data_IF_308193905825
#
_entry.id   IF_308193905825
#
_cell.length_a   1.000
_cell.length_b   1.000
_cell.length_c   1.000
_cell.angle_alpha   90.00
_cell.angle_beta   90.00
_cell.angle_gamma   90.00
#
_symmetry.space_group_name_H-M   'P 1'
#
loop_
_entity.id
_entity.type
_entity.pdbx_description
1 polymer ?
#
# COMPACT_ATOMS: atom_id res chain seq x y z
N UNK A 1 26.35 -24.98 -26.91
CA UNK A 1 25.11 -25.04 -25.72
C UNK A 1 26.18 -23.87 -25.13
N UNK A 2 24.98 -23.07 -24.32
CA UNK A 2 25.22 -22.20 -23.44
C UNK A 2 25.19 -22.45 -22.03
N UNK A 3 26.05 -23.20 -21.46
CA UNK A 3 26.54 -23.23 -20.14
C UNK A 3 26.16 -22.10 -19.66
N UNK A 4 25.42 -21.95 -18.76
CA UNK A 4 25.62 -20.59 -17.72
C UNK A 4 26.00 -21.05 -16.14
N UNK A 5 26.19 -20.14 -15.87
CA UNK A 5 27.00 -20.40 -14.35
C UNK A 5 26.27 -19.61 -13.32
N UNK A 6 25.39 -20.03 -12.41
CA UNK A 6 24.77 -19.65 -11.68
C UNK A 6 25.96 -19.28 -10.19
N UNK A 7 25.52 -18.32 -9.68
CA UNK A 7 26.34 -17.39 -8.52
C UNK A 7 25.21 -17.23 -7.45
N UNK A 8 25.02 -17.19 -6.44
CA UNK A 8 23.81 -16.82 -5.33
C UNK A 8 24.44 -15.76 -4.77
N UNK A 9 24.36 -14.82 -4.48
CA UNK A 9 24.68 -13.96 -3.04
C UNK A 9 23.58 -13.87 -1.80
N UNK A 10 24.30 -14.48 -0.63
CA UNK A 10 23.74 -15.00 0.22
C UNK A 10 22.95 -13.89 1.27
N UNK A 11 23.53 -12.76 1.26
CA UNK A 11 23.21 -11.25 1.56
C UNK A 11 23.81 -10.43 1.00
N UNK A 12 23.42 -8.79 0.70
CA UNK A 12 23.58 -7.94 0.42
C UNK A 12 24.74 -7.29 0.76
N UNK A 13 25.64 -7.32 -0.41
CA UNK A 13 27.17 -6.35 -0.19
C UNK A 13 28.15 -7.84 -0.06
N UNK A 14 27.95 -9.36 0.31
CA UNK A 14 28.73 -10.38 0.35
C UNK A 14 29.23 -10.89 -1.30
N UNK A 15 29.73 -11.36 -1.28
CA UNK A 15 30.64 -11.80 -3.02
C UNK A 15 29.42 -13.39 -3.18
N UNK A 16 29.51 -13.05 -4.16
CA UNK A 16 28.35 -14.45 -4.96
C UNK A 16 29.18 -15.50 -4.22
N UNK A 17 28.33 -16.70 -4.11
CA UNK A 17 29.20 -17.87 -4.12
C UNK A 17 28.75 -19.12 -5.39
N UNK A 18 29.39 -19.87 -5.92
CA UNK A 18 28.69 -20.49 -6.74
C UNK A 18 27.90 -21.61 -6.66
N UNK A 19 26.67 -21.54 -7.31
CA UNK A 19 25.48 -22.40 -6.86
C UNK A 19 25.31 -23.67 -7.82
N UNK A 20 25.62 -23.62 -9.04
CA UNK A 20 25.26 -24.42 -9.88
C UNK A 20 25.83 -23.86 -11.73
N UNK A 21 26.12 -24.72 -12.32
CA UNK A 21 26.88 -24.82 -13.95
C UNK A 21 25.02 -25.33 -14.42
N UNK A 22 24.66 -24.49 -15.00
CA UNK A 22 23.51 -24.87 -15.57
C UNK A 22 23.11 -24.41 -17.68
N UNK A 23 22.06 -25.59 -18.06
CA UNK A 23 21.69 -25.51 -18.90
C UNK A 23 20.27 -25.52 -19.61
N UNK A 24 19.38 -24.67 -20.24
CA UNK A 24 18.56 -24.97 -20.21
C UNK A 24 18.12 -25.86 -21.41
N UNK A 25 16.87 -26.78 -20.80
CA UNK A 25 16.28 -28.08 -21.49
C UNK A 25 15.29 -27.10 -22.61
N UNK A 26 16.15 -28.11 -23.80
CA UNK A 26 14.83 -27.43 -25.10
C UNK A 26 13.18 -28.50 -25.02
N UNK A 27 12.29 -28.37 -24.02
CA UNK A 27 11.17 -29.07 -23.79
C UNK A 27 10.06 -29.17 -25.62
N UNK A 28 10.39 -27.68 -26.04
CA UNK A 28 9.77 -27.78 -27.54
C UNK A 28 10.78 -27.34 -28.72
N UNK A 29 10.41 -27.58 -29.66
CA UNK A 29 11.21 -27.47 -30.93
C UNK A 29 10.93 -25.90 -31.23
N UNK A 30 9.29 -25.50 -30.80
CA UNK A 30 9.14 -24.00 -31.16
C UNK A 30 9.79 -22.53 -29.68
N UNK A 31 10.73 -23.37 -28.99
CA UNK A 31 10.72 -22.68 -27.48
C UNK A 31 11.91 -22.06 -28.48
N UNK A 32 11.40 -20.27 -28.60
CA UNK A 32 13.18 -19.52 -28.54
C UNK A 32 13.81 -19.64 -27.63
N UNK A 33 15.45 -20.15 -27.91
CA UNK A 33 16.36 -20.50 -26.80
C UNK A 33 16.81 -19.39 -26.22
N UNK A 34 16.56 -19.63 -25.03
CA UNK A 34 16.72 -18.04 -23.88
C UNK A 34 18.27 -18.05 -24.20
N UNK A 35 18.27 -16.66 -24.47
CA UNK A 35 19.58 -15.72 -24.23
C UNK A 35 20.56 -15.77 -22.97
N UNK A 36 20.77 -16.15 -21.84
CA UNK A 36 21.72 -16.48 -21.08
C UNK A 36 22.87 -15.94 -21.20
N UNK A 37 23.37 -15.15 -20.22
CA UNK A 37 25.11 -14.96 -19.82
C UNK A 37 25.54 -16.00 -19.57
N UNK A 38 27.07 -16.07 -20.02
CA UNK A 38 27.89 -16.51 -19.52
C UNK A 38 27.64 -17.04 -17.38
N UNK A 39 27.51 -16.08 -16.94
CA UNK A 39 27.41 -15.96 -15.72
C UNK A 39 26.31 -14.84 -15.25
N UNK A 40 25.37 -15.68 -14.05
CA UNK A 40 24.06 -14.97 -14.18
C UNK A 40 24.17 -15.00 -12.22
N UNK A 41 24.18 -13.86 -11.47
CA UNK A 41 24.17 -13.19 -10.35
C UNK A 41 22.49 -13.52 -9.59
N UNK A 42 22.73 -13.72 -8.71
CA UNK A 42 21.26 -14.24 -7.94
C UNK A 42 21.29 -13.54 -6.38
N UNK A 43 20.45 -12.19 -6.79
CA UNK A 43 21.10 -11.25 -5.53
C UNK A 43 19.66 -10.98 -5.15
N UNK A 44 18.70 -10.96 -5.65
CA UNK A 44 17.10 -10.41 -4.80
C UNK A 44 16.43 -11.45 -4.59
N UNK A 45 16.32 -11.29 -3.15
CA UNK A 45 14.77 -11.99 -2.77
C UNK A 45 13.53 -11.74 -2.61
N UNK A 46 12.36 -12.20 -2.88
CA UNK A 46 11.07 -11.76 -3.08
C UNK A 46 10.15 -12.84 -2.21
N UNK A 47 9.28 -12.36 -1.37
CA UNK A 47 8.00 -13.30 -1.02
C UNK A 47 6.87 -13.52 -2.08
N UNK A 48 6.38 -12.72 -2.92
CA UNK A 48 5.77 -12.80 -4.18
C UNK A 48 5.83 -14.17 -4.47
N UNK A 49 4.28 -14.66 -4.92
CA UNK A 49 4.24 -16.21 -5.62
C UNK A 49 4.56 -15.74 -7.29
N UNK A 50 5.36 -16.33 -7.55
CA UNK A 50 5.84 -16.17 -8.74
C UNK A 50 5.04 -17.71 -9.95
N UNK A 51 5.20 -18.38 -9.25
CA UNK A 51 5.09 -19.67 -9.95
C UNK A 51 3.11 -19.61 -10.11
N UNK A 52 2.50 -18.92 -9.06
CA UNK A 52 1.45 -19.05 -9.56
C UNK A 52 0.55 -17.79 -10.10
N UNK A 53 -0.08 -18.79 -11.43
CA UNK A 53 -0.75 -18.33 -12.21
C UNK A 53 -1.98 -17.71 -11.88
N UNK A 54 -1.33 -15.96 -11.51
CA UNK A 54 -2.46 -15.26 -12.04
C UNK A 54 -1.96 -15.07 -13.26
N UNK A 55 -2.70 -16.30 -14.35
CA UNK A 55 -3.02 -16.32 -15.54
C UNK A 55 -4.62 -15.41 -15.43
N UNK A 56 -5.12 -14.25 -15.37
CA UNK A 56 -6.24 -13.34 -15.41
C UNK A 56 -6.34 -14.34 -16.76
N UNK A 57 -7.70 -15.26 -16.91
CA UNK A 57 -7.89 -16.16 -18.20
C UNK A 57 -8.54 -15.38 -19.53
N UNK A 58 -8.29 -14.29 -19.12
CA UNK A 58 -8.73 -13.38 -20.48
C UNK A 58 -7.94 -11.86 -21.36
N UNK A 59 -6.67 -12.48 -20.73
CA UNK A 59 -5.50 -11.47 -21.67
C UNK A 59 -4.30 -12.50 -22.39
N UNK A 60 -5.04 -12.63 -23.76
CA UNK A 60 -3.99 -13.35 -24.38
C UNK A 60 -2.92 -12.70 -25.04
N UNK A 61 -2.51 -11.49 -24.54
CA UNK A 61 -1.42 -11.05 -24.93
C UNK A 61 -0.71 -9.89 -24.08
N UNK A 62 -0.57 -10.84 -22.75
CA UNK A 62 -0.19 -9.81 -21.89
C UNK A 62 0.80 -10.95 -21.00
N UNK A 63 1.87 -11.03 -21.69
CA UNK A 63 2.95 -10.36 -20.64
C UNK A 63 4.56 -11.36 -21.38
N UNK A 64 5.31 -10.42 -21.83
CA UNK A 64 6.54 -11.06 -22.52
C UNK A 64 7.42 -12.74 -21.46
N UNK A 65 6.52 -12.71 -20.71
CA UNK A 65 7.67 -13.70 -19.85
C UNK A 65 7.33 -15.10 -20.29
N UNK A 66 8.57 -15.57 -20.45
CA UNK A 66 9.04 -16.86 -20.89
C UNK A 66 9.71 -17.88 -19.85
N UNK A 67 9.26 -18.97 -19.85
CA UNK A 67 9.21 -20.18 -18.61
C UNK A 67 10.26 -21.15 -19.71
N UNK A 68 11.25 -21.36 -18.37
CA UNK A 68 12.23 -22.64 -18.96
C UNK A 68 12.55 -23.73 -18.03
N UNK A 69 12.87 -24.70 -17.91
CA UNK A 69 13.89 -25.41 -16.87
C UNK A 69 15.55 -25.32 -17.49
N UNK A 70 15.82 -25.08 -16.53
CA UNK A 70 17.71 -25.53 -16.32
C UNK A 70 18.04 -26.68 -15.59
N UNK A 71 18.46 -27.33 -16.25
CA UNK A 71 19.44 -28.81 -16.15
C UNK A 71 20.80 -28.13 -15.41
N UNK A 72 21.22 -28.71 -14.05
CA UNK A 72 22.47 -28.50 -13.52
C UNK A 72 23.25 -29.64 -14.11
N UNK A 73 24.39 -29.31 -14.86
CA UNK A 73 25.29 -29.99 -15.38
C UNK A 73 26.75 -30.40 -14.68
N UNK A 74 26.61 -29.63 -13.36
CA UNK A 74 27.80 -29.85 -12.36
C UNK A 74 28.30 -30.87 -11.42
N UNK A 75 27.31 -31.83 -11.08
CA UNK A 75 27.25 -33.20 -10.26
C UNK A 75 27.39 -32.65 -9.08
N UNK A 76 27.58 -31.38 -8.62
CA UNK A 76 27.69 -30.84 -7.11
C UNK A 76 26.56 -30.97 -6.33
N UNK A 77 25.22 -31.51 -6.82
CA UNK A 77 24.24 -31.03 -5.96
C UNK A 77 24.09 -30.39 -4.86
N UNK A 78 23.95 -28.97 -5.20
CA UNK A 78 23.87 -27.69 -4.30
C UNK A 78 22.34 -27.26 -4.39
N UNK A 79 21.75 -27.73 -5.97
CA UNK A 79 20.53 -27.70 -6.63
C UNK A 79 19.73 -27.51 -5.56
N UNK A 80 19.27 -28.67 -5.15
CA UNK A 80 18.26 -29.15 -4.22
C UNK A 80 17.91 -28.83 -3.28
N UNK A 81 19.28 -28.32 -2.33
CA UNK A 81 19.78 -27.91 -1.09
C UNK A 81 19.07 -26.31 -1.21
N UNK A 82 19.21 -25.44 -2.11
CA UNK A 82 19.17 -24.35 -2.71
C UNK A 82 17.35 -24.12 -2.71
N UNK A 83 16.93 -24.52 -3.51
CA UNK A 83 15.39 -25.56 -4.16
C UNK A 83 14.25 -25.41 -2.77
N UNK A 84 14.65 -26.48 -1.73
CA UNK A 84 14.64 -26.56 -0.08
C UNK A 84 14.39 -25.17 0.58
N UNK A 85 15.68 -24.66 0.79
CA UNK A 85 15.76 -23.33 1.17
C UNK A 85 14.70 -22.37 0.59
N UNK A 86 14.45 -22.10 -0.37
CA UNK A 86 13.15 -21.77 -1.24
C UNK A 86 12.22 -21.48 -0.67
N UNK A 87 11.50 -23.17 -1.13
CA UNK A 87 10.21 -23.60 -0.40
C UNK A 87 10.17 -23.32 1.08
N UNK A 88 11.28 -23.71 1.98
CA UNK A 88 10.73 -23.75 3.52
C UNK A 88 10.74 -22.10 3.91
N UNK A 89 11.37 -21.49 3.22
CA UNK A 89 11.45 -19.75 3.72
C UNK A 89 10.24 -18.86 2.30
N UNK A 90 9.94 -19.26 2.06
CA UNK A 90 8.71 -18.81 0.71
C UNK A 90 9.21 -17.71 0.19
N UNK A 91 10.44 -17.75 -0.76
CA UNK A 91 11.21 -16.89 -1.06
C UNK A 91 11.14 -17.02 -2.43
N UNK A 92 11.25 -16.67 -3.11
CA UNK A 92 11.41 -16.40 -4.88
C UNK A 92 12.84 -15.45 -4.59
N UNK A 93 13.59 -15.91 -5.58
CA UNK A 93 15.34 -15.58 -6.37
C UNK A 93 15.03 -14.64 -7.49
N UNK A 94 15.58 -14.00 -7.38
CA UNK A 94 15.75 -12.84 -8.63
C UNK A 94 17.29 -12.57 -9.01
N UNK A 95 17.04 -12.90 -10.40
CA UNK A 95 18.64 -11.95 -10.81
C UNK A 95 18.07 -10.88 -11.94
N UNK A 96 18.98 -9.84 -12.07
CA UNK A 96 18.81 -8.84 -13.13
C UNK A 96 20.06 -8.58 -13.89
N UNK A 97 20.00 -8.69 -15.46
CA UNK A 97 21.45 -9.24 -16.05
C UNK A 97 20.91 -8.38 -17.45
N UNK A 98 21.67 -7.94 -18.07
CA UNK A 98 21.61 -7.36 -19.46
C UNK A 98 21.78 -9.04 -20.71
N UNK A 99 20.59 -8.91 -21.52
CA UNK A 99 20.59 -9.84 -21.87
C UNK A 99 21.86 -9.80 -23.49
N UNK A 100 22.80 -10.52 -23.45
CA UNK A 100 23.58 -10.60 -24.92
C UNK A 100 22.98 -10.17 -26.17
N UNK A 101 21.91 -10.92 -25.97
CA UNK A 101 21.45 -10.94 -27.78
C UNK A 101 20.34 -9.63 -27.84
N UNK A 102 19.77 -9.33 -27.02
CA UNK A 102 18.72 -7.93 -27.25
C UNK A 102 19.19 -6.80 -26.40
N UNK A 103 20.62 -6.62 -25.61
CA UNK A 103 21.34 -5.60 -25.13
C UNK A 103 20.37 -4.73 -24.38
N UNK A 104 19.44 -5.34 -23.86
CA UNK A 104 18.26 -5.64 -22.99
C UNK A 104 18.39 -5.79 -21.26
N UNK A 105 17.68 -5.37 -20.78
CA UNK A 105 17.66 -5.78 -19.34
C UNK A 105 16.93 -6.94 -19.20
N UNK A 106 17.02 -8.18 -18.43
CA UNK A 106 16.13 -8.98 -18.50
C UNK A 106 16.29 -9.26 -16.85
N UNK A 107 15.03 -9.59 -16.40
CA UNK A 107 14.85 -10.44 -15.13
C UNK A 107 14.72 -12.10 -15.70
N UNK A 108 15.76 -12.69 -14.13
CA UNK A 108 15.04 -13.96 -14.42
C UNK A 108 14.45 -14.26 -12.58
N UNK A 109 13.60 -15.41 -12.45
CA UNK A 109 13.18 -15.24 -11.00
C UNK A 109 13.05 -16.58 -11.55
N UNK A 110 13.57 -17.82 -9.97
CA UNK A 110 13.50 -18.49 -9.48
C UNK A 110 12.27 -18.74 -8.49
N UNK A 111 10.79 -19.04 -8.53
CA UNK A 111 9.82 -19.20 -7.62
C UNK A 111 10.25 -20.13 -6.41
N UNK A 112 9.66 -20.10 -5.34
CA UNK A 112 10.29 -20.90 -5.06
C UNK A 112 8.55 -22.28 -4.70
N UNK A 113 7.04 -22.08 -5.78
CA UNK A 113 6.53 -22.70 -5.87
C UNK A 113 6.10 -23.44 -7.22
N UNK A 114 7.27 -24.05 -7.72
CA UNK A 114 7.47 -24.30 -9.01
C UNK A 114 6.59 -25.32 -9.54
N UNK A 115 6.26 -25.01 -10.77
CA UNK A 115 4.80 -26.24 -11.31
C UNK A 115 5.50 -27.41 -11.28
N UNK A 116 4.89 -28.67 -11.44
CA UNK A 116 4.92 -29.97 -11.78
C UNK A 116 5.90 -30.13 -13.06
N UNK A 117 6.32 -30.82 -12.97
CA UNK A 117 7.87 -31.26 -13.88
C UNK A 117 6.88 -31.79 -14.66
N UNK A 118 6.81 -31.59 -15.95
CA UNK A 118 6.62 -32.68 -17.10
C UNK A 118 7.43 -33.56 -17.77
N UNK A 119 7.06 -34.81 -16.63
CA UNK A 119 8.10 -35.83 -17.39
C UNK A 119 8.16 -36.48 -18.47
N UNK A 120 6.90 -35.92 -19.34
CA UNK A 120 7.30 -36.40 -20.71
C UNK A 120 8.03 -35.61 -21.70
N UNK A 121 8.60 -34.80 -21.52
CA UNK A 121 9.02 -33.40 -22.01
C UNK A 121 10.18 -33.52 -21.80
N UNK A 122 11.20 -34.17 -20.94
CA UNK A 122 12.26 -34.07 -20.29
C UNK A 122 13.12 -35.50 -21.13
N UNK A 123 14.19 -35.27 -21.28
CA UNK A 123 15.52 -36.24 -21.85
C UNK A 123 15.40 -37.68 -21.08
N UNK A 124 16.19 -38.76 -21.87
CA UNK A 124 15.97 -39.88 -20.70
C UNK A 124 17.09 -39.19 -20.01
N UNK A 125 17.10 -39.95 -18.82
CA UNK A 125 18.20 -39.98 -17.78
C UNK A 125 18.39 -38.90 -17.23
N UNK A 126 17.56 -37.94 -17.02
CA UNK A 126 17.31 -36.67 -16.56
C UNK A 126 16.91 -36.62 -14.83
N UNK A 127 18.03 -36.03 -14.02
CA UNK A 127 17.33 -36.52 -12.92
C UNK A 127 16.33 -35.13 -12.37
N UNK A 128 15.07 -35.52 -12.04
CA UNK A 128 14.43 -34.19 -11.90
C UNK A 128 14.78 -33.12 -10.27
N UNK A 129 15.62 -33.68 -9.47
CA UNK A 129 16.20 -33.07 -8.68
C UNK A 129 16.92 -32.22 -8.80
N UNK A 130 17.44 -31.83 -10.29
CA UNK A 130 18.99 -31.79 -10.91
C UNK A 130 18.31 -30.08 -11.99
N UNK A 131 16.95 -30.18 -11.67
CA UNK A 131 15.85 -29.05 -12.63
C UNK A 131 15.37 -28.05 -11.76
N UNK A 132 15.96 -26.80 -12.69
CA UNK A 132 15.97 -25.51 -11.84
C UNK A 132 14.38 -24.55 -12.93
N UNK A 133 13.22 -24.77 -12.23
CA UNK A 133 12.07 -24.19 -12.80
C UNK A 133 12.21 -22.44 -13.15
N UNK A 134 12.05 -21.60 -14.20
CA UNK A 134 12.94 -20.22 -14.20
C UNK A 134 11.54 -19.36 -14.87
N UNK A 135 11.31 -18.42 -14.46
CA UNK A 135 10.80 -17.41 -15.28
C UNK A 135 11.73 -16.11 -15.63
N UNK A 136 11.75 -15.66 -17.16
CA UNK A 136 12.47 -15.16 -17.91
C UNK A 136 11.65 -14.01 -18.63
N UNK A 137 12.15 -12.08 -18.13
CA UNK A 137 11.64 -11.34 -19.10
C UNK A 137 12.27 -10.55 -19.39
N UNK A 138 12.66 -10.49 -20.95
CA UNK A 138 13.75 -9.19 -21.38
C UNK A 138 12.24 -7.82 -21.80
N UNK A 139 13.23 -6.96 -20.50
CA UNK A 139 12.06 -5.83 -20.82
C UNK A 139 12.31 -4.46 -20.22
N UNK A 140 13.22 -3.89 -20.81
CA UNK A 140 13.71 -2.51 -20.30
C UNK A 140 12.72 -1.97 -19.60
N UNK A 141 11.62 -1.48 -19.95
CA UNK A 141 10.33 -0.99 -19.08
C UNK A 141 10.20 -0.87 -17.84
N UNK A 142 9.93 -2.43 -17.44
CA UNK A 142 9.99 -2.48 -16.29
C UNK A 142 11.05 -2.49 -15.22
N UNK A 143 12.56 -2.36 -15.94
CA UNK A 143 13.75 -2.38 -15.07
C UNK A 143 13.70 -1.28 -15.05
N UNK A 144 13.46 -0.29 -15.67
CA UNK A 144 13.37 1.17 -16.04
C UNK A 144 12.18 2.50 -14.92
N UNK A 145 11.52 1.58 -14.39
CA UNK A 145 10.15 1.88 -13.98
C UNK A 145 10.72 2.91 -12.49
N UNK A 146 12.21 2.77 -11.98
CA UNK A 146 12.94 3.65 -11.37
C UNK A 146 13.64 4.69 -11.66
N UNK A 147 14.03 5.18 -13.01
CA UNK A 147 14.32 6.02 -13.76
C UNK A 147 13.58 6.66 -14.36
N UNK A 148 13.16 8.09 -14.15
CA UNK A 148 11.99 8.60 -14.59
C UNK A 148 12.45 9.05 -16.10
N UNK A 149 11.74 9.18 -16.96
CA UNK A 149 11.89 9.75 -18.56
C UNK A 149 11.85 11.22 -17.94
N UNK A 150 13.36 11.81 -18.80
CA UNK A 150 13.29 13.10 -18.86
C UNK A 150 12.03 14.00 -19.24
N UNK A 151 11.65 14.65 -18.12
CA UNK A 151 10.49 15.21 -18.72
C UNK A 151 10.45 16.39 -18.93
N UNK A 152 10.59 16.93 -20.27
CA UNK A 152 10.32 17.89 -21.54
C UNK A 152 10.15 18.85 -19.92
N UNK A 153 10.87 20.06 -20.04
CA UNK A 153 11.28 21.05 -19.56
C UNK A 153 9.78 22.39 -18.99
N UNK A 154 8.92 22.12 -20.67
CA UNK A 154 8.09 22.69 -21.16
C UNK A 154 6.54 22.07 -20.83
N UNK A 155 6.27 20.51 -20.51
CA UNK A 155 5.75 19.56 -19.68
C UNK A 155 5.92 20.47 -18.55
N UNK A 156 6.60 20.51 -17.86
CA UNK A 156 6.75 20.60 -16.05
C UNK A 156 5.89 21.91 -16.06
N UNK A 157 6.32 22.95 -16.36
CA UNK A 157 5.86 24.36 -16.84
C UNK A 157 4.47 24.27 -16.89
N UNK A 158 4.12 23.21 -18.15
CA UNK A 158 2.36 23.44 -18.48
C UNK A 158 1.56 23.05 -16.52
N UNK A 159 2.13 21.81 -16.28
CA UNK A 159 1.47 21.15 -14.77
C UNK A 159 1.25 22.43 -14.12
N UNK A 160 2.80 22.80 -13.63
CA UNK A 160 2.69 23.89 -12.40
C UNK A 160 1.71 24.77 -12.66
N UNK A 161 2.12 25.53 -14.21
CA UNK A 161 0.32 26.87 -14.47
C UNK A 161 -1.06 26.00 -14.00
N UNK A 162 -1.26 24.67 -14.63
CA UNK A 162 -2.14 24.31 -13.67
C UNK A 162 -2.53 24.03 -12.80
N UNK A 163 -2.01 24.25 -11.75
CA UNK A 163 -1.81 23.42 -10.38
C UNK A 163 -1.96 25.29 -10.11
N UNK A 164 -1.18 26.16 -10.40
CA UNK A 164 -1.44 27.17 -9.98
C UNK A 164 -2.69 28.08 -10.38
N UNK A 165 -3.69 27.67 -11.50
CA UNK A 165 -5.01 27.97 -11.76
C UNK A 165 -6.03 27.12 -10.82
N UNK A 166 -5.60 26.43 -10.72
CA UNK A 166 -6.69 25.04 -9.67
C UNK A 166 -6.62 25.90 -8.21
N UNK A 167 -5.49 26.23 -7.69
CA UNK A 167 -5.30 26.91 -6.44
C UNK A 167 -5.99 28.41 -6.03
N UNK A 168 -5.73 28.92 -7.44
CA UNK A 168 -6.87 30.40 -7.29
C UNK A 168 -8.39 29.80 -7.67
N UNK A 169 -8.53 29.08 -8.12
CA UNK A 169 -10.20 28.44 -8.03
C UNK A 169 -10.19 28.05 -6.88
N UNK A 170 -9.32 27.45 -6.32
CA UNK A 170 -10.08 26.79 -5.07
C UNK A 170 -10.28 27.82 -3.52
N UNK A 171 -8.95 29.03 -3.70
CA UNK A 171 -9.24 30.03 -3.16
C UNK A 171 -10.31 31.29 -3.01
N UNK A 172 -10.74 31.26 -4.33
CA UNK A 172 -12.10 31.83 -4.70
C UNK A 172 -13.44 31.16 -4.08
N UNK A 173 -13.64 30.06 -4.41
CA UNK A 173 -14.99 29.38 -3.71
C UNK A 173 -14.48 29.29 -2.33
N UNK A 174 -13.67 29.33 -1.66
CA UNK A 174 -13.57 29.31 -0.21
C UNK A 174 -13.81 30.55 0.55
N UNK A 175 -13.64 31.54 -0.30
CA UNK A 175 -14.23 32.99 -0.15
C UNK A 175 -15.95 33.13 -0.44
N UNK A 176 -16.20 32.94 -1.21
CA UNK A 176 -18.07 32.83 -1.79
C UNK A 176 -18.67 32.02 -0.69
N UNK A 177 -17.83 30.83 -0.38
CA UNK A 177 -18.59 30.09 0.86
C UNK A 177 -18.83 30.99 2.29
N UNK A 178 -17.50 31.59 2.70
CA UNK A 178 -17.27 32.40 3.95
C UNK A 178 -18.14 33.39 3.96
N UNK A 179 -18.49 34.04 2.62
CA UNK A 179 -19.20 35.16 2.23
C UNK A 179 -21.05 34.95 2.58
N UNK A 180 -21.71 33.42 2.27
CA UNK A 180 -22.69 33.13 2.09
C UNK A 180 -22.93 32.69 3.82
N UNK A 181 -21.98 32.12 4.48
CA UNK A 181 -22.29 31.80 6.09
C UNK A 181 -22.69 33.39 6.64
N UNK A 182 -21.87 34.30 6.30
CA UNK A 182 -22.39 35.88 7.35
C UNK A 182 -23.25 36.22 6.57
N UNK A 183 -24.16 35.79 5.56
CA UNK A 183 -25.49 36.53 5.27
C UNK A 183 -26.42 35.69 5.86
N UNK A 184 -26.31 34.83 6.43
CA UNK A 184 -26.89 33.46 7.20
C UNK A 184 -27.29 33.78 8.39
N UNK A 185 -25.57 34.26 9.02
CA UNK A 185 -26.07 34.88 10.74
C UNK A 185 -26.95 36.07 11.08
N UNK A 186 -27.14 36.98 9.87
CA UNK A 186 -27.85 38.50 9.91
C UNK A 186 -29.44 38.28 10.02
N UNK A 187 -29.83 37.14 9.47
CA UNK A 187 -31.58 37.20 9.08
C UNK A 187 -31.65 36.27 10.64
N UNK A 188 -31.07 35.67 11.83
CA UNK A 188 -31.66 35.74 12.82
C UNK A 188 -31.82 36.13 14.15
N UNK A 189 -31.22 37.54 14.28
CA UNK A 189 -31.56 38.61 15.20
C UNK A 189 -32.51 39.74 15.17
N UNK A 190 -33.39 39.28 15.24
CA UNK A 190 -34.85 39.78 15.53
C UNK A 190 -36.45 39.59 16.11
N UNK A 191 -36.27 38.77 16.79
CA UNK A 191 -37.45 38.52 17.91
C UNK A 191 -37.01 38.38 19.31
N UNK A 192 -37.66 39.37 20.22
CA UNK A 192 -37.72 39.61 21.98
C UNK A 192 -38.24 40.36 22.00
N UNK A 193 -39.29 40.35 22.78
CA UNK A 193 -39.97 39.85 23.58
C UNK A 193 -40.97 39.54 24.40
N UNK A 194 -41.15 38.87 25.81
CA UNK A 194 -42.27 39.31 26.57
C UNK A 194 -43.10 37.76 26.96
N UNK A 195 -43.83 37.02 28.08
CA UNK A 195 -43.75 37.79 29.36
C UNK A 195 -44.03 36.85 30.13
N UNK A 196 -43.89 37.15 31.35
CA UNK A 196 -45.05 36.35 32.88
C UNK A 196 -44.66 35.39 33.44
N UNK A 197 -44.59 35.54 34.66
CA UNK A 197 -44.60 34.50 36.02
C UNK A 197 -45.34 33.43 35.77
N UNK A 198 -45.42 32.24 36.41
CA UNK A 198 -46.33 31.24 37.64
C UNK A 198 -45.25 30.11 37.93
N UNK A 199 -46.10 29.92 39.02
CA UNK A 199 -45.24 28.81 39.82
C UNK A 199 -46.45 27.66 39.42
N UNK A 200 -45.67 26.58 39.61
CA UNK A 200 -46.75 24.83 38.46
C UNK A 200 -45.72 24.14 38.62
N UNK A 201 -45.44 23.05 39.57
CA UNK A 201 -45.60 21.75 39.92
C UNK A 201 -45.38 20.73 38.53
N UNK A 202 -44.31 20.02 37.56
CA UNK A 202 -44.28 18.77 36.52
C UNK A 202 -43.29 18.54 36.13
N UNK A 203 -43.14 16.89 36.81
CA UNK A 203 -42.00 16.30 36.50
C UNK A 203 -41.89 15.98 34.96
N UNK A 204 -40.61 16.04 34.26
CA UNK A 204 -40.80 15.53 33.40
C UNK A 204 -39.00 15.50 32.79
N UNK A 205 -38.58 14.55 32.22
CA UNK A 205 -37.78 13.73 31.83
C UNK A 205 -36.60 14.09 31.50
N UNK A 206 -36.62 15.69 31.49
CA UNK A 206 -35.02 16.46 31.27
C UNK A 206 -34.28 16.77 32.74
N UNK A 207 -35.31 16.97 33.80
CA UNK A 207 -34.64 17.24 35.33
C UNK A 207 -33.84 16.49 35.61
N UNK A 208 -34.03 15.34 35.37
CA UNK A 208 -32.99 13.93 35.15
C UNK A 208 -31.66 14.35 34.38
N UNK A 209 -31.90 14.78 32.81
CA UNK A 209 -30.24 14.70 32.20
C UNK A 209 -29.73 15.98 32.65
N UNK A 210 -29.99 16.87 33.32
CA UNK A 210 -29.10 18.06 34.14
C UNK A 210 -28.83 17.90 35.61
N UNK A 211 -29.38 16.92 36.00
CA UNK A 211 -29.26 15.99 37.72
C UNK A 211 -28.07 15.09 36.88
N UNK A 212 -27.91 14.24 35.95
CA UNK A 212 -27.17 13.52 35.73
C UNK A 212 -25.68 14.31 35.34
N UNK A 213 -26.08 14.82 34.74
CA UNK A 213 -24.20 15.63 34.14
C UNK A 213 -23.99 16.71 35.77
N UNK A 214 -24.55 16.61 36.77
CA UNK A 214 -23.80 17.15 38.06
C UNK A 214 -22.75 15.99 38.74
N UNK A 215 -23.47 14.82 38.76
CA UNK A 215 -23.28 13.40 39.00
C UNK A 215 -22.05 12.75 38.60
N UNK A 216 -21.63 12.93 37.23
CA UNK A 216 -20.50 12.47 36.63
C UNK A 216 -19.64 13.62 36.56
N UNK A 217 -19.35 14.39 36.87
CA UNK A 217 -18.70 15.69 37.27
C UNK A 217 -17.63 15.40 38.38
N UNK A 218 -18.60 15.40 39.48
CA UNK A 218 -18.36 15.09 41.19
C UNK A 218 -17.79 13.94 40.70
N UNK A 219 -18.05 12.23 39.96
CA UNK A 219 -17.38 11.32 39.80
C UNK A 219 -15.85 11.12 39.21
N UNK A 220 -15.83 12.12 38.04
CA UNK A 220 -14.74 12.43 37.53
C UNK A 220 -13.46 12.90 38.37
N UNK A 221 -14.13 13.64 39.07
CA UNK A 221 -13.69 14.51 40.58
C UNK A 221 -12.85 13.83 41.33
N UNK A 222 -13.54 12.36 41.97
CA UNK A 222 -13.47 11.52 42.95
C UNK A 222 -12.64 10.19 42.32
N UNK A 223 -12.38 10.14 40.95
CA UNK A 223 -11.70 9.32 40.00
C UNK A 223 -10.50 10.05 40.05
N UNK A 224 -10.40 11.35 39.54
CA UNK A 224 -8.90 12.12 39.70
C UNK A 224 -8.39 12.25 40.85
N UNK A 225 -8.93 12.18 42.16
CA UNK A 225 -8.17 12.45 43.26
C UNK A 225 -7.91 10.42 43.78
N UNK A 226 -8.46 9.99 43.16
CA UNK A 226 -7.92 8.83 43.93
C UNK A 226 -7.02 8.41 43.48
N UNK A 227 -6.42 8.91 42.12
CA UNK A 227 -5.09 8.48 41.39
C UNK A 227 -4.10 9.60 42.04
N UNK A 228 -4.02 10.37 42.90
CA UNK A 228 -3.44 11.16 43.34
C UNK A 228 -2.41 10.87 44.48
N UNK A 229 -2.96 9.42 45.25
CA UNK A 229 -2.51 8.64 46.98
C UNK A 229 -1.52 7.62 46.77
N UNK A 230 -1.01 7.19 45.04
CA UNK A 230 0.45 6.52 45.14
C UNK A 230 1.79 7.85 45.36
N UNK A 231 1.72 8.14 46.24
CA UNK A 231 3.14 9.07 46.60
C UNK A 231 4.22 8.07 46.40
N UNK A 232 4.62 7.15 45.28
CA UNK A 232 6.32 7.44 44.98
C UNK A 232 6.56 8.56 43.81
N UNK A 233 7.26 10.27 44.51
CA UNK A 233 7.63 10.55 43.52
C UNK A 233 8.45 9.24 42.69
N UNK A 234 8.00 9.68 40.98
CA UNK A 234 9.23 8.36 40.39
C UNK A 234 10.19 9.09 40.14
N UNK A 235 11.40 8.57 40.09
CA UNK A 235 12.85 8.78 39.84
C UNK A 235 12.78 9.02 38.72
N UNK A 236 12.48 10.02 37.99
CA UNK A 236 12.31 10.34 36.71
C UNK A 236 13.69 9.75 36.32
N UNK A 237 15.03 9.66 36.53
CA UNK A 237 16.11 9.29 36.11
C UNK A 237 16.41 7.72 36.11
N UNK A 238 15.57 7.02 36.09
CA UNK A 238 15.27 5.40 36.55
C UNK A 238 14.64 4.78 35.89
N UNK A 239 14.61 3.56 35.24
CA UNK A 239 13.82 3.35 34.23
C UNK A 239 13.73 3.24 33.08
N UNK A 240 12.44 3.27 32.23
CA UNK A 240 11.95 3.34 31.16
C UNK A 240 11.97 5.30 30.80
N UNK A 241 11.76 6.14 31.32
CA UNK A 241 11.93 7.27 32.01
C UNK A 241 13.40 7.59 31.57
N UNK A 242 13.96 7.21 32.37
CA UNK A 242 15.51 7.52 32.47
C UNK A 242 16.06 7.62 30.50
N UNK A 243 15.62 6.23 30.74
CA UNK A 243 16.44 5.45 29.33
C UNK A 243 15.90 6.64 27.99
N UNK A 244 14.65 6.79 28.14
CA UNK A 244 14.12 8.15 26.99
C UNK A 244 14.57 9.51 27.18
N UNK A 245 14.79 9.56 28.25
CA UNK A 245 15.76 11.24 28.73
C UNK A 245 17.12 11.12 28.22
N UNK A 246 17.79 10.42 28.88
CA UNK A 246 19.23 9.88 28.34
C UNK A 246 19.59 9.92 27.03
N UNK A 247 18.25 9.26 26.37
CA UNK A 247 18.71 9.23 24.47
C UNK A 247 17.97 10.67 23.83
N UNK A 248 17.17 11.12 24.67
CA UNK A 248 16.96 12.67 24.71
C UNK A 248 17.98 13.69 24.33
N UNK A 249 18.69 13.75 25.64
CA UNK A 249 19.84 14.52 25.82
C UNK A 249 20.92 14.00 24.78
N UNK A 250 20.81 12.62 24.11
CA UNK A 250 22.41 12.46 23.20
C UNK A 250 22.14 13.01 21.92
N UNK A 251 20.56 12.38 21.94
CA UNK A 251 20.56 13.10 20.56
C UNK A 251 20.80 14.45 20.14
N UNK A 252 20.13 15.50 21.36
CA UNK A 252 19.94 17.17 21.27
C UNK A 252 21.62 17.52 21.37
N UNK A 253 22.20 16.66 22.07
CA UNK A 253 23.69 16.96 21.81
C UNK A 253 24.20 16.68 20.57
N UNK A 254 23.94 15.76 19.55
CA UNK A 254 24.64 15.33 18.18
C UNK A 254 24.03 16.40 17.53
N UNK A 255 23.03 16.64 17.61
CA UNK A 255 22.05 17.96 16.87
C UNK A 255 22.70 19.10 16.75
N UNK A 256 23.01 19.57 18.07
CA UNK A 256 23.71 20.73 18.40
C UNK A 256 25.12 20.75 17.99
N UNK A 257 26.17 19.53 18.20
CA UNK A 257 27.42 19.18 17.08
C UNK A 257 27.02 19.35 15.61
N UNK A 258 26.23 18.88 15.31
CA UNK A 258 25.59 19.12 13.80
C UNK A 258 25.56 20.43 13.70
N UNK A 259 24.55 21.21 13.75
CA UNK A 259 23.99 22.57 13.96
C UNK A 259 25.31 23.84 13.70
N UNK A 260 26.45 23.08 14.74
CA UNK A 260 27.73 24.30 14.73
C UNK A 260 28.47 23.96 13.60
N UNK A 261 28.39 22.69 12.95
CA UNK A 261 29.22 22.50 11.74
C UNK A 261 28.61 22.66 10.43
N UNK A 262 29.20 24.05 10.01
CA UNK A 262 28.68 24.15 8.66
C UNK A 262 29.39 23.96 7.33
N UNK A 263 29.99 22.24 7.44
CA UNK A 263 30.26 21.71 6.63
C UNK A 263 29.98 20.57 5.99
N UNK A 264 28.75 20.21 7.36
CA UNK A 264 27.93 19.15 7.24
C UNK A 264 26.48 19.19 6.97
N UNK A 265 26.06 18.63 6.07
CA UNK A 265 24.88 18.63 5.37
C UNK A 265 23.30 18.05 6.14
N UNK A 266 24.12 16.62 6.24
CA UNK A 266 23.22 15.23 6.42
C UNK A 266 23.85 15.02 7.61
N UNK A 267 23.33 14.28 8.57
CA UNK A 267 23.29 13.56 9.64
C UNK A 267 22.54 12.30 9.53
N UNK A 268 23.11 11.14 10.34
CA UNK A 268 22.44 10.20 10.59
C UNK A 268 22.19 9.53 11.86
N UNK A 269 21.43 9.54 12.26
CA UNK A 269 20.91 8.88 14.05
C UNK A 269 20.31 7.46 13.80
N UNK A 270 21.32 7.02 14.41
CA UNK A 270 20.24 4.84 14.52
C UNK A 270 20.42 4.94 15.90
N UNK A 271 18.87 3.84 15.56
CA UNK A 271 18.07 3.99 16.97
C UNK A 271 18.20 2.20 16.78
N UNK A 272 19.07 1.59 17.82
CA UNK A 272 19.11 -0.02 18.24
C UNK A 272 17.89 -0.10 19.56
N UNK A 273 16.90 -0.33 19.60
CA UNK A 273 16.13 -0.70 20.59
C UNK A 273 16.58 -1.55 21.55
N UNK A 274 17.26 -2.79 20.74
CA UNK A 274 17.78 -3.89 22.18
C UNK A 274 19.07 -3.02 22.57
N UNK A 275 20.47 -1.75 21.96
CA UNK A 275 20.81 -0.99 22.80
C UNK A 275 20.02 -0.21 24.17
N UNK A 276 19.37 0.23 24.00
CA UNK A 276 18.35 1.17 24.81
C UNK A 276 17.52 0.62 25.53
N UNK A 277 17.18 -0.97 25.73
CA UNK A 277 16.43 -1.27 26.31
C UNK A 277 17.32 -2.44 27.17
N UNK A 278 18.38 -2.52 27.31
CA UNK A 278 18.89 -3.15 27.73
C UNK A 278 19.67 -2.57 29.89
N UNK A 279 19.77 -0.86 29.36
CA UNK A 279 19.46 -0.13 30.95
C UNK A 279 18.07 -0.39 31.47
N UNK A 280 17.05 -0.89 31.06
CA UNK A 280 15.76 -0.72 31.18
C UNK A 280 15.39 -2.16 32.05
N UNK A 281 14.57 -1.61 33.58
CA UNK A 281 14.17 -3.41 34.05
C UNK A 281 13.23 -3.93 33.09
N UNK A 282 12.96 -5.09 33.66
CA UNK A 282 12.07 -5.86 32.48
C UNK A 282 10.99 -5.49 32.79
N UNK A 283 10.38 -4.97 33.60
CA UNK A 283 8.82 -4.60 34.12
C UNK A 283 8.29 -3.89 33.39
N UNK A 284 9.52 -2.65 32.86
CA UNK A 284 9.02 -1.86 31.91
C UNK A 284 9.60 -1.55 30.59
N UNK A 285 9.88 -2.80 29.78
CA UNK A 285 10.39 -2.61 28.88
C UNK A 285 9.29 -2.63 27.26
N UNK A 286 7.99 -2.98 27.80
CA UNK A 286 6.91 -2.42 27.15
C UNK A 286 6.21 -1.45 26.58
N UNK A 287 6.97 -0.53 27.76
CA UNK A 287 6.50 1.14 27.32
C UNK A 287 7.75 1.96 26.47
N UNK A 288 9.17 0.74 26.57
CA UNK A 288 10.38 1.48 25.48
C UNK A 288 9.58 0.90 23.93
N UNK A 289 8.96 1.50 23.18
CA UNK A 289 9.01 1.19 22.04
C UNK A 289 9.80 2.14 20.87
N UNK A 290 9.66 1.08 19.81
CA UNK A 290 10.62 1.67 18.92
C UNK A 290 9.72 3.46 18.64
N UNK A 291 8.47 3.29 18.34
CA UNK A 291 7.88 4.46 18.04
C UNK A 291 8.16 6.21 18.69
N UNK A 292 7.99 5.37 20.49
CA UNK A 292 8.60 6.61 21.35
C UNK A 292 9.98 7.34 20.71
N UNK A 293 10.93 6.21 20.43
CA UNK A 293 12.39 6.74 20.16
C UNK A 293 12.09 8.09 18.88
N UNK A 294 11.96 6.93 18.18
CA UNK A 294 11.34 8.20 16.96
C UNK A 294 10.59 9.26 16.95
N UNK A 295 9.80 9.38 17.95
CA UNK A 295 9.14 10.83 18.31
C UNK A 295 10.10 11.64 19.28
N UNK A 296 10.89 10.98 19.35
CA UNK A 296 12.16 11.83 20.59
C UNK A 296 13.14 12.44 19.07
N UNK A 297 13.39 11.46 18.28
CA UNK A 297 14.16 12.36 17.22
C UNK A 297 13.46 12.99 16.27
N UNK A 298 12.05 12.80 15.77
CA UNK A 298 11.64 14.32 14.92
C UNK A 298 11.29 15.27 15.83
N UNK A 299 11.14 14.80 17.09
CA UNK A 299 10.71 16.28 18.30
C UNK A 299 12.10 17.16 18.07
N UNK A 300 13.21 16.56 18.47
CA UNK A 300 14.58 16.98 18.73
C UNK A 300 14.44 17.93 17.57
N UNK A 301 14.75 16.91 16.27
CA UNK A 301 15.24 18.02 14.97
C UNK A 301 13.95 19.11 14.99
N UNK A 302 13.00 18.98 15.28
CA UNK A 302 12.05 20.10 15.25
C UNK A 302 12.56 21.34 15.81
N UNK A 303 12.87 20.90 17.26
CA UNK A 303 13.34 21.86 18.42
C UNK A 303 14.50 22.75 18.22
N UNK A 304 15.69 21.94 17.69
CA UNK A 304 17.36 22.46 17.58
C UNK A 304 17.31 22.93 15.96
N UNK A 305 16.27 22.26 14.83
CA UNK A 305 16.77 22.66 13.42
C UNK A 305 15.28 23.81 13.46
N UNK A 306 14.73 24.41 14.28
CA UNK A 306 13.79 25.41 14.19
C UNK A 306 12.96 24.91 12.65
N UNK A 307 12.18 23.96 12.96
CA UNK A 307 11.31 23.62 11.68
C UNK A 307 12.41 23.78 10.22
N UNK A 308 13.65 24.15 10.04
CA UNK A 308 14.24 24.35 8.86
C UNK A 308 14.65 22.96 8.23
N UNK A 309 14.66 22.21 9.21
CA UNK A 309 15.67 20.66 9.14
C UNK A 309 14.38 19.43 8.95
N UNK A 310 15.01 18.77 8.03
CA UNK A 310 13.93 17.32 7.43
C UNK A 310 14.76 16.18 8.24
N UNK A 311 13.78 15.48 8.68
CA UNK A 311 14.33 14.32 9.63
C UNK A 311 13.23 13.19 8.21
N UNK A 312 13.94 12.04 8.31
CA UNK A 312 13.40 10.97 7.16
C UNK A 312 14.13 9.67 7.33
N UNK A 313 13.25 8.54 7.30
CA UNK A 313 13.26 7.40 8.06
C UNK A 313 13.95 6.35 6.87
N UNK A 314 15.49 5.88 6.72
CA UNK A 314 15.98 5.09 5.60
C UNK A 314 14.96 3.16 6.02
N UNK A 315 14.68 3.00 4.94
CA UNK A 315 14.32 1.52 5.13
C UNK A 315 15.78 1.01 5.45
N UNK A 316 15.22 0.59 6.02
CA UNK A 316 16.54 -1.09 7.12
C UNK A 316 15.32 -1.94 7.34
N UNK A 317 16.51 -3.02 7.19
CA UNK A 317 16.27 -4.59 7.07
C UNK A 317 15.51 -5.25 8.04
N UNK A 318 16.25 -4.69 9.42
CA UNK A 318 16.03 -5.03 11.06
C UNK A 318 14.79 -4.27 11.37
N UNK A 319 14.13 -5.37 12.01
CA UNK A 319 13.05 -4.55 13.02
C UNK A 319 13.11 -3.63 14.07
N UNK A 320 14.09 -3.95 14.77
CA UNK A 320 14.74 -3.76 15.87
C UNK A 320 15.90 -2.45 15.97
N UNK A 321 16.22 -1.99 14.42
CA UNK A 321 17.33 -1.27 14.38
C UNK A 321 16.60 -0.14 13.20
N UNK A 322 16.58 1.25 12.93
CA UNK A 322 16.41 2.31 13.03
C UNK A 322 17.34 3.43 12.47
N UNK A 323 17.10 3.90 11.60
CA UNK A 323 18.07 4.91 10.29
C UNK A 323 17.18 6.12 10.55
N UNK A 324 17.40 7.47 11.24
CA UNK A 324 16.85 8.46 10.76
C UNK A 324 17.99 9.30 10.19
N UNK A 325 17.54 9.63 8.95
CA UNK A 325 18.55 11.02 8.38
C UNK A 325 18.15 12.67 8.77
N UNK A 326 18.71 13.56 8.71
CA UNK A 326 18.64 14.90 9.15
C UNK A 326 19.38 15.29 8.29
N UNK A 327 18.33 16.26 7.41
CA UNK A 327 19.08 17.54 6.17
C UNK A 327 18.70 18.30 6.86
N UNK A 328 19.99 19.46 6.56
CA UNK A 328 19.81 20.70 6.51
C UNK A 328 18.71 21.23 5.25
N UNK A 329 18.37 22.28 5.44
CA UNK A 329 17.58 23.26 4.55
C UNK A 329 18.17 23.18 2.98
N UNK A 330 17.44 23.04 2.02
CA UNK A 330 18.05 23.18 0.53
C UNK A 330 18.91 21.73 0.36
N UNK A 331 19.37 20.84 1.46
CA UNK A 331 20.10 19.42 1.31
C UNK A 331 19.23 18.24 0.76
N UNK A 332 18.14 18.11 1.20
CA UNK A 332 17.10 17.15 0.87
C UNK A 332 16.83 16.91 -0.03
N UNK A 333 17.59 15.61 -0.32
CA UNK A 333 16.63 14.38 -1.84
C UNK A 333 15.53 15.07 -1.84
N UNK A 334 14.88 14.98 -3.65
CA UNK A 334 14.20 14.91 -3.92
C UNK A 334 13.19 13.88 -3.99
N UNK A 335 13.36 12.88 -3.59
CA UNK A 335 12.97 11.77 -3.16
C UNK A 335 12.47 11.43 -1.71
N UNK A 336 13.05 12.20 -1.04
CA UNK A 336 12.53 12.51 0.07
C UNK A 336 11.65 13.02 1.08
N UNK A 337 11.86 14.32 0.26
CA UNK A 337 10.65 15.60 -0.10
C UNK A 337 9.43 14.33 -0.72
N UNK A 338 9.45 13.86 -2.15
CA UNK A 338 8.09 13.03 -2.49
C UNK A 338 7.63 12.53 -1.42
N UNK A 339 8.28 11.21 -0.47
CA UNK A 339 7.97 10.66 0.32
C UNK A 339 7.19 11.23 1.98
N UNK A 340 7.99 12.55 1.77
CA UNK A 340 7.45 13.13 2.74
C UNK A 340 5.93 13.96 2.30
N UNK A 341 6.07 13.96 1.25
CA UNK A 341 4.77 14.41 0.63
C UNK A 341 3.48 13.50 0.42
N UNK A 342 3.93 12.07 0.09
CA UNK A 342 3.27 11.03 -0.16
C UNK A 342 2.71 10.37 1.42
N UNK A 343 3.52 10.52 2.45
CA UNK A 343 3.19 10.02 3.78
C UNK A 343 1.73 10.43 3.98
N UNK A 344 0.97 9.21 4.00
CA UNK A 344 -0.29 8.77 4.25
C UNK A 344 -1.51 9.98 4.61
N UNK A 345 -2.12 10.60 3.96
CA UNK A 345 -3.37 11.06 4.59
C UNK A 345 -4.15 10.09 5.42
N UNK A 346 -4.28 10.84 6.73
CA UNK A 346 -5.14 10.16 7.74
C UNK A 346 -6.04 8.71 7.77
N UNK A 347 -6.05 7.35 7.97
CA UNK A 347 -6.74 6.91 7.51
C UNK A 347 -8.07 7.37 7.14
N UNK A 348 -8.68 7.97 8.38
CA UNK A 348 -10.32 8.46 8.23
C UNK A 348 -9.91 9.65 6.25
N UNK A 349 -9.25 10.18 6.24
CA UNK A 349 -9.30 11.43 4.89
C UNK A 349 -9.39 9.85 3.67
N UNK A 350 -8.76 9.36 3.55
CA UNK A 350 -8.48 8.00 2.46
C UNK A 350 -9.94 7.62 2.60
N UNK A 351 -10.40 7.31 3.86
CA UNK A 351 -11.82 6.58 3.65
C UNK A 351 -12.83 7.75 3.13
N UNK A 352 -12.78 8.48 3.66
CA UNK A 352 -13.43 10.20 3.08
C UNK A 352 -13.40 10.53 1.79
N UNK A 353 -12.34 9.72 1.00
CA UNK A 353 -11.89 10.79 0.02
C UNK A 353 -12.58 9.70 -1.24
N UNK A 354 -11.93 7.67 -0.35
CA UNK A 354 -12.82 6.69 -1.27
C UNK A 354 -14.35 6.83 -1.32
N UNK A 355 -15.04 7.38 -0.06
CA UNK A 355 -16.43 7.52 -0.41
C UNK A 355 -16.86 8.63 -0.76
N UNK A 356 -16.06 9.64 -1.25
CA UNK A 356 -16.40 10.44 -2.24
C UNK A 356 -16.27 9.92 -3.54
N UNK A 357 -15.32 9.43 -4.21
CA UNK A 357 -15.05 8.36 -5.22
C UNK A 357 -15.98 7.92 -5.79
N UNK A 358 -16.64 7.09 -4.70
CA UNK A 358 -17.96 6.29 -4.92
C UNK A 358 -18.90 6.74 -4.81
N UNK A 359 -19.17 8.06 -4.43
CA UNK A 359 -20.51 8.63 -4.42
C UNK A 359 -20.25 9.36 -5.45
N UNK A 360 -19.22 10.08 -6.30
CA UNK A 360 -18.92 10.63 -7.90
C UNK A 360 -19.36 9.31 -8.82
N UNK A 361 -18.84 8.38 -8.42
CA UNK A 361 -18.68 6.63 -9.66
C UNK A 361 -20.34 6.85 -9.99
N UNK A 362 -20.85 6.30 -8.51
CA UNK A 362 -22.55 5.96 -8.40
C UNK A 362 -23.63 7.15 -8.94
N UNK A 363 -22.80 8.35 -9.00
CA UNK A 363 -23.49 9.45 -9.96
C UNK A 363 -23.11 9.72 -11.19
N UNK A 364 -22.20 9.06 -11.62
CA UNK A 364 -21.81 9.10 -13.03
C UNK A 364 -22.48 7.71 -13.67
N UNK A 365 -22.20 7.17 -12.75
CA UNK A 365 -23.13 5.94 -13.70
C UNK A 365 -24.53 5.72 -13.60
N UNK A 366 -25.26 6.50 -12.72
CA UNK A 366 -26.69 6.75 -12.81
C UNK A 366 -27.15 8.02 -13.74
N UNK A 367 -26.23 8.75 -14.16
CA UNK A 367 -26.16 9.66 -15.55
C UNK A 367 -25.70 8.46 -16.72
N UNK A 368 -25.04 7.75 -17.25
CA UNK A 368 -25.07 7.58 -17.98
C UNK A 368 -25.68 6.31 -18.42
N UNK A 369 -26.75 5.79 -17.35
CA UNK A 369 -27.72 5.02 -17.30
C UNK A 369 -29.15 5.60 -18.24
N UNK A 370 -29.41 6.87 -17.25
CA UNK A 370 -30.11 7.95 -17.63
C UNK A 370 -30.15 8.14 -18.99
N UNK A 371 -28.80 8.33 -19.42
CA UNK A 371 -28.43 8.85 -21.28
C UNK A 371 -28.93 7.47 -22.04
N UNK A 372 -28.41 6.77 -21.31
CA UNK A 372 -28.69 5.35 -22.31
C UNK A 372 -30.05 4.75 -22.53
N UNK A 373 -30.89 4.79 -21.61
CA UNK A 373 -32.66 5.09 -21.96
C UNK A 373 -33.16 6.24 -22.55
N UNK A 374 -32.82 7.15 -22.62
CA UNK A 374 -33.12 8.46 -23.01
C UNK A 374 -32.84 8.13 -25.02
N UNK A 375 -31.28 7.33 -25.37
CA UNK A 375 -31.44 7.16 -26.42
C UNK A 375 -31.94 6.02 -26.80
N UNK A 376 -32.15 4.88 -26.21
CA UNK A 376 -32.97 3.18 -26.36
C UNK A 376 -34.17 3.83 -26.68
N UNK A 377 -34.81 4.78 -26.08
CA UNK A 377 -36.20 5.44 -26.44
C UNK A 377 -36.76 6.18 -27.80
N UNK A 378 -35.67 6.74 -27.72
CA UNK A 378 -35.46 7.49 -28.89
C UNK A 378 -35.36 6.64 -30.32
N UNK A 379 -34.57 5.54 -30.67
CA UNK A 379 -34.47 4.45 -31.23
C UNK A 379 -35.76 3.82 -31.45
N UNK A 380 -36.70 3.96 -30.63
CA UNK A 380 -37.87 2.94 -30.66
C UNK A 380 -38.97 3.66 -31.45
N UNK A 381 -38.49 4.69 -31.63
CA UNK A 381 -40.20 5.73 -31.77
C UNK A 381 -40.05 5.71 -33.73
N UNK A 382 -39.35 4.90 -34.24
CA UNK A 382 -39.28 4.40 -35.57
C UNK A 382 -39.66 3.07 -36.34
N UNK A 383 -40.34 2.46 -35.39
CA UNK A 383 -40.84 0.91 -35.85
C UNK A 383 -42.11 0.64 -36.44
N UNK A 384 -43.27 0.84 -36.85
CA UNK A 384 -44.35 0.71 -37.26
C UNK A 384 -45.32 -0.97 -37.15
N UNK A 385 -44.17 -1.73 -36.10
CA UNK A 385 -44.46 -2.83 -36.24
C UNK A 385 -43.94 -3.69 -34.57
N UNK A 386 -44.13 -2.97 -33.71
CA UNK A 386 -43.49 -3.83 -32.32
C UNK A 386 -45.20 -3.64 -31.59
N UNK A 387 -45.42 -5.17 -31.52
CA UNK A 387 -46.48 -5.53 -30.17
C UNK A 387 -45.97 -5.31 -28.94
N UNK A 388 -46.11 -3.62 -28.21
CA UNK A 388 -45.84 -3.39 -27.09
C UNK A 388 -46.55 -5.03 -26.68
N UNK A 389 -45.63 -5.42 -25.98
CA UNK A 389 -45.95 -6.32 -24.83
C UNK A 389 -46.55 -6.13 -23.58
N UNK A 390 -48.01 -5.93 -22.97
CA UNK A 390 -48.46 -5.27 -22.05
C UNK A 390 -48.05 -5.63 -20.70
N UNK A 391 -46.59 -4.75 -20.39
CA UNK A 391 -46.06 -4.98 -19.33
C UNK A 391 -46.90 -4.24 -17.82
N UNK A 392 -47.94 -4.12 -18.06
CA UNK A 392 -48.90 -4.21 -16.72
C UNK A 392 -49.49 -5.44 -15.88
N UNK A 393 -48.87 -6.70 -16.95
CA UNK A 393 -49.30 -8.08 -16.01
C UNK A 393 -47.91 -8.81 -15.82
N UNK A 394 -47.27 -8.16 -14.71
CA UNK A 394 -46.04 -8.20 -13.83
C UNK A 394 -46.29 -9.98 -13.80
N UNK A 395 -45.83 -10.60 -14.15
CA UNK A 395 -46.09 -12.19 -13.78
C UNK A 395 -45.24 -12.31 -12.36
N UNK A 396 -46.46 -12.94 -11.09
CA UNK A 396 -45.64 -12.97 -9.68
C UNK A 396 -45.30 -14.57 -9.58
N UNK A 397 -45.23 -15.20 -10.16
CA UNK A 397 -45.20 -16.54 -10.25
C UNK A 397 -43.77 -16.67 -10.41
N UNK A 398 -43.05 -17.62 -9.65
CA UNK A 398 -41.26 -18.04 -9.45
C UNK A 398 -40.84 -18.48 -10.46
N UNK A 399 -40.06 -18.09 -10.61
CA UNK A 399 -38.78 -19.31 -11.97
C UNK A 399 -39.13 -20.96 -12.17
N UNK A 400 -39.21 -21.21 -10.61
CA UNK A 400 -39.38 -22.50 -10.46
C UNK A 400 -40.90 -22.85 -10.91
N UNK A 401 -41.56 -22.02 -10.83
CA UNK A 401 -43.40 -22.22 -11.14
C UNK A 401 -42.93 -22.19 -12.07
N UNK A 402 -42.61 -21.50 -13.10
CA UNK A 402 -42.71 -21.56 -14.85
C UNK A 402 -42.18 -22.80 -15.06
N UNK A 403 -40.94 -23.36 -14.61
CA UNK A 403 -40.36 -24.36 -15.19
C UNK A 403 -41.08 -25.58 -14.87
N UNK A 404 -41.84 -25.41 -13.50
CA UNK A 404 -43.07 -26.52 -13.56
C UNK A 404 -44.47 -26.76 -14.02
N UNK A 405 -44.48 -25.30 -14.30
CA UNK A 405 -45.96 -25.35 -15.54
C UNK A 405 -45.84 -25.92 -16.79
N UNK A 406 -44.42 -25.86 -17.13
CA UNK A 406 -43.67 -26.12 -18.72
C UNK A 406 -43.28 -27.53 -18.66
N UNK A 407 -43.11 -28.23 -17.58
CA UNK A 407 -42.74 -29.65 -17.66
C UNK A 407 -44.42 -30.69 -17.17
N UNK A 408 -45.47 -29.72 -16.38
CA UNK A 408 -46.33 -30.49 -16.35
C UNK A 408 -47.95 -29.80 -17.52
N UNK A 409 -47.59 -31.61 -18.36
CA UNK A 409 -47.69 -31.35 -19.40
C UNK A 409 -49.26 -31.84 -19.22
N UNK A 410 -50.25 -30.46 -19.15
CA UNK A 410 -51.45 -30.61 -19.18
C UNK A 410 -51.93 -29.82 -20.27
N UNK A 411 -51.73 -29.88 -21.29
CA UNK A 411 -51.89 -29.52 -22.92
C UNK A 411 -53.63 -30.19 -22.81
N UNK A 412 -54.62 -29.68 -22.27
CA UNK A 412 -55.82 -30.20 -22.13
C UNK A 412 -56.33 -29.40 -23.64
N UNK A 413 -56.81 -30.35 -24.59
CA UNK A 413 -57.26 -30.06 -25.68
C UNK A 413 -58.54 -29.21 -25.81
N UNK A 414 -58.67 -28.31 -26.16
CA UNK A 414 -59.61 -27.49 -26.46
C UNK A 414 -59.78 -27.23 -27.83
N UNK A 415 -60.36 -27.61 -28.68
CA UNK A 415 -61.76 -28.21 -29.06
C UNK A 415 -62.71 -27.03 -29.07
N UNK A 416 -62.22 -26.24 -30.73
CA UNK A 416 -63.11 -25.91 -31.71
C UNK A 416 -62.79 -26.46 -32.83
N UNK A 417 -63.58 -27.33 -33.91
CA UNK A 417 -64.90 -26.79 -34.20
C UNK A 417 -64.54 -25.03 -35.07
#
# INVERSE_FOLDING_TARGET
MNETTIMLTPSPGVQPEFLATVEPVSTDASSQQLSLPFELVLDGYTREPWSSGMMTPNSEDTSGWKTCYLLSTDGRNRLPGFLKYLRDRKKACVAKFKDSAASTRAILVVPFDPPPVPSEQLPAGVDKTQLLYVKYLADDRVLSRGKKPAIDPNKQLQIEQQKLKEKQIQMQQQQKIQQQRQKQMTQQKSVSQSTSSKKGIGGGILGNLLGAQQKTQNHLDVVRAKRRNNDLTPDLTSGAAGAITSFREKVAADLEKFKSDNGTFVTKVSISLASLVNSVPIEERDKVTMDVFKYVVYEQVEEVGMDKWIAAKEPTDFIDEIVIVVYKEGHVPADVLEDLNKADLPAELKGLSRHMADTQSKIAQRKDKRSSEVTMKQNIVGEDNVVVLNTNKRDRRTLEQIQKDMFSGDMKRSRFD
#
